data_IF_389915649615
#
_entry.id   IF_389915649615
#
_cell.length_a   1.000
_cell.length_b   1.000
_cell.length_c   1.000
_cell.angle_alpha   90.00
_cell.angle_beta   90.00
_cell.angle_gamma   90.00
#
_symmetry.space_group_name_H-M   'P 1'
#
loop_
_entity.id
_entity.type
_entity.pdbx_description
1 polymer ?
#
# COMPACT_ATOMS: atom_id res chain seq x y z
N UNK A 1 -33.73 6.70 -18.79
CA UNK A 1 -32.71 7.03 -17.57
C UNK A 1 -31.26 7.89 -18.88
N UNK A 2 -31.53 9.13 -18.89
CA UNK A 2 -30.50 9.69 -19.47
C UNK A 2 -30.28 11.27 -18.93
N UNK A 3 -31.59 11.88 -18.30
CA UNK A 3 -31.60 13.23 -18.97
C UNK A 3 -31.30 14.06 -17.62
N UNK A 4 -31.30 13.12 -16.02
CA UNK A 4 -31.43 13.93 -14.77
C UNK A 4 -29.64 14.12 -14.54
N UNK A 5 -28.83 13.29 -14.87
CA UNK A 5 -27.27 12.82 -14.89
C UNK A 5 -26.62 13.98 -15.80
N UNK A 6 -27.12 15.04 -16.68
CA UNK A 6 -26.01 15.97 -17.54
C UNK A 6 -26.80 17.20 -16.70
N UNK A 7 -28.01 17.46 -16.06
CA UNK A 7 -28.32 18.17 -15.70
C UNK A 7 -28.12 18.39 -14.09
N UNK A 8 -27.99 17.33 -13.64
CA UNK A 8 -26.67 17.53 -12.29
C UNK A 8 -25.16 17.43 -12.32
N UNK A 9 -24.64 17.06 -13.55
CA UNK A 9 -23.48 17.49 -13.40
C UNK A 9 -23.44 19.00 -13.88
N UNK A 10 -24.18 19.58 -15.14
CA UNK A 10 -24.05 21.09 -14.72
C UNK A 10 -24.49 22.41 -13.62
N UNK A 11 -25.08 21.52 -12.85
CA UNK A 11 -25.53 22.29 -12.12
C UNK A 11 -24.23 21.77 -11.06
N UNK A 12 -23.87 21.30 -10.90
CA UNK A 12 -22.38 21.07 -10.17
C UNK A 12 -21.71 21.75 -10.58
N UNK A 13 -20.93 21.71 -11.53
CA UNK A 13 -20.44 23.00 -12.80
C UNK A 13 -20.87 24.29 -12.46
N UNK A 14 -21.74 24.94 -12.45
CA UNK A 14 -22.15 26.26 -12.07
C UNK A 14 -22.13 26.38 -10.51
N UNK A 15 -22.17 25.43 -9.50
CA UNK A 15 -22.20 25.48 -8.44
C UNK A 15 -20.24 25.98 -8.28
N UNK A 16 -19.52 25.17 -9.30
CA UNK A 16 -18.05 25.17 -8.86
C UNK A 16 -17.60 26.35 -9.24
N UNK A 17 -18.31 26.94 -10.61
CA UNK A 17 -18.05 28.25 -11.16
C UNK A 17 -17.85 29.18 -10.34
N UNK A 18 -19.23 29.65 -9.23
CA UNK A 18 -19.30 30.38 -8.49
C UNK A 18 -18.79 30.28 -7.23
N UNK A 19 -18.03 29.41 -7.11
CA UNK A 19 -17.13 29.04 -5.94
C UNK A 19 -17.93 28.16 -4.28
N UNK A 20 -19.35 27.96 -4.73
CA UNK A 20 -19.72 27.30 -4.05
C UNK A 20 -19.50 25.14 -4.36
N UNK A 21 -18.09 25.34 -3.51
CA UNK A 21 -17.26 24.49 -3.82
C UNK A 21 -17.99 22.82 -2.62
N UNK A 22 -18.74 23.47 -1.57
CA UNK A 22 -19.11 22.32 -0.79
C UNK A 22 -20.55 22.06 -1.64
N UNK A 23 -21.23 22.97 -1.91
CA UNK A 23 -22.60 22.01 -2.66
C UNK A 23 -21.81 21.36 -4.21
N UNK A 24 -21.02 21.84 -5.02
CA UNK A 24 -20.49 21.73 -5.86
C UNK A 24 -19.77 19.42 -5.21
N UNK A 25 -19.31 19.84 -4.36
CA UNK A 25 -18.77 18.53 -4.09
C UNK A 25 -20.01 17.53 -3.32
N UNK A 26 -20.83 17.91 -2.77
CA UNK A 26 -21.97 17.24 -2.64
C UNK A 26 -22.70 16.35 -3.45
N UNK A 27 -22.72 17.27 -4.79
CA UNK A 27 -23.33 16.94 -6.27
C UNK A 27 -22.68 15.84 -6.88
N UNK A 28 -21.21 16.23 -7.09
CA UNK A 28 -20.36 15.51 -7.47
C UNK A 28 -19.93 14.01 -6.54
N UNK A 29 -20.00 14.06 -5.54
CA UNK A 29 -19.77 12.66 -4.70
C UNK A 29 -21.01 11.70 -5.11
N UNK A 30 -22.54 12.04 -5.14
CA UNK A 30 -23.73 11.55 -5.36
C UNK A 30 -23.37 11.11 -6.72
N UNK A 31 -22.72 11.88 -7.52
CA UNK A 31 -22.80 11.77 -9.19
C UNK A 31 -21.51 10.27 -9.26
N UNK A 32 -20.62 10.73 -8.72
CA UNK A 32 -19.82 9.46 -8.46
C UNK A 32 -20.02 7.95 -8.48
N UNK A 33 -20.67 8.18 -7.42
CA UNK A 33 -20.65 6.94 -6.77
C UNK A 33 -21.98 6.35 -7.50
N UNK A 34 -22.75 6.61 -8.09
CA UNK A 34 -24.00 6.57 -9.55
C UNK A 34 -23.21 6.00 -10.74
N UNK A 35 -22.56 6.58 -11.33
CA UNK A 35 -21.29 6.10 -12.26
C UNK A 35 -20.21 7.47 -12.23
N UNK A 36 -18.86 5.96 -12.16
CA UNK A 36 -17.78 6.56 -11.86
C UNK A 36 -17.34 6.69 -13.12
N UNK A 37 -17.41 7.76 -13.75
CA UNK A 37 -16.72 8.48 -15.20
C UNK A 37 -15.47 9.60 -14.39
N UNK A 38 -14.40 9.73 -15.53
CA UNK A 38 -13.28 10.26 -15.58
C UNK A 38 -13.86 11.86 -15.65
N UNK A 39 -14.98 12.28 -16.27
CA UNK A 39 -15.09 13.88 -16.07
C UNK A 39 -15.60 14.00 -14.91
N UNK A 40 -16.91 13.21 -14.06
CA UNK A 40 -16.78 13.54 -12.88
C UNK A 40 -15.86 13.07 -11.75
N UNK A 41 -15.20 12.26 -12.24
CA UNK A 41 -13.72 12.47 -11.01
C UNK A 41 -13.41 13.54 -11.27
N UNK A 42 -12.68 14.41 -12.52
CA UNK A 42 -11.84 15.18 -12.65
C UNK A 42 -12.18 16.66 -11.94
N UNK A 43 -13.76 16.32 -12.06
CA UNK A 43 -14.26 17.75 -11.55
C UNK A 43 -14.83 17.63 -9.78
N UNK A 44 -14.50 16.50 -9.44
CA UNK A 44 -14.81 16.26 -7.82
C UNK A 44 -13.15 16.19 -7.35
N UNK A 45 -11.98 15.87 -8.07
CA UNK A 45 -10.79 16.24 -7.61
C UNK A 45 -10.59 17.79 -7.57
N UNK A 46 -10.98 18.80 -8.57
CA UNK A 46 -10.80 20.20 -8.73
C UNK A 46 -11.33 20.52 -7.60
N UNK A 47 -12.65 20.16 -7.13
CA UNK A 47 -13.33 20.42 -5.64
C UNK A 47 -12.82 20.07 -5.11
N UNK A 48 -12.25 18.69 -4.81
CA UNK A 48 -11.89 18.43 -3.18
C UNK A 48 -10.30 19.28 -3.01
N UNK A 49 -9.69 19.67 -4.25
CA UNK A 49 -8.84 20.94 -4.12
C UNK A 49 -9.02 22.10 -3.78
N UNK A 50 -9.68 22.57 -3.75
CA UNK A 50 -10.34 23.93 -3.40
C UNK A 50 -10.63 23.65 -2.55
N UNK A 51 -11.07 22.75 -1.95
CA UNK A 51 -11.55 22.74 -0.30
C UNK A 51 -10.64 22.57 0.41
N UNK A 52 -9.24 22.30 -0.03
CA UNK A 52 -8.14 21.78 0.47
C UNK A 52 -8.42 20.62 1.08
N UNK A 53 -9.11 19.65 0.60
CA UNK A 53 -9.25 18.06 0.98
C UNK A 53 -8.46 16.93 0.23
N UNK A 54 -6.67 17.22 0.06
CA UNK A 54 -5.82 16.68 -0.59
C UNK A 54 -5.53 15.67 -0.09
N UNK A 55 -5.89 14.88 0.97
CA UNK A 55 -6.24 13.53 0.33
C UNK A 55 -7.36 12.49 0.08
N UNK A 56 -8.37 13.28 0.42
CA UNK A 56 -9.48 13.04 -0.14
C UNK A 56 -9.37 12.69 -1.77
N UNK A 57 -8.83 13.91 -2.26
CA UNK A 57 -8.69 14.10 -3.85
C UNK A 57 -7.44 13.15 -4.67
N UNK A 58 -6.75 13.27 -3.76
CA UNK A 58 -5.26 11.92 -4.67
C UNK A 58 -5.65 10.66 -4.12
N UNK A 59 -6.73 10.17 -3.20
CA UNK A 59 -7.54 9.36 -3.43
C UNK A 59 -7.94 9.02 -4.58
N UNK A 60 -8.97 9.90 -4.56
CA UNK A 60 -9.98 9.89 -6.23
C UNK A 60 -9.08 9.81 -6.90
N UNK A 61 -8.09 10.67 -7.64
CA UNK A 61 -7.41 10.56 -8.62
C UNK A 61 -6.53 9.52 -8.91
N UNK A 62 -6.14 8.43 -7.91
CA UNK A 62 -6.04 7.43 -7.92
C UNK A 62 -6.40 6.23 -8.76
N UNK A 63 -8.10 6.30 -8.57
CA UNK A 63 -8.84 5.53 -9.15
C UNK A 63 -8.56 5.45 -10.81
N UNK A 64 -7.82 7.10 -11.70
CA UNK A 64 -8.15 7.14 -12.85
C UNK A 64 -6.43 7.21 -12.49
N UNK A 65 -5.74 6.99 -12.63
CA UNK A 65 -4.33 7.16 -12.08
C UNK A 65 -3.35 7.24 -13.51
N UNK A 66 -3.23 6.27 -14.47
CA UNK A 66 -3.18 6.61 -16.01
C UNK A 66 -4.00 7.59 -16.35
N UNK A 67 -4.97 8.15 -16.78
CA UNK A 67 -5.43 9.41 -17.26
C UNK A 67 -4.97 11.02 -16.60
N UNK A 68 -4.64 10.84 -15.31
CA UNK A 68 -3.88 11.75 -14.35
C UNK A 68 -2.51 12.03 -15.42
N UNK A 69 -1.33 10.33 -15.44
CA UNK A 69 -0.45 10.50 -15.80
C UNK A 69 -0.32 10.73 -17.29
N UNK A 70 -1.29 10.45 -18.39
CA UNK A 70 -1.45 11.03 -19.90
C UNK A 70 -1.29 12.35 -20.47
N UNK A 71 -1.73 13.14 -19.08
CA UNK A 71 -2.09 14.41 -19.26
C UNK A 71 -0.86 16.04 -18.43
N UNK A 72 0.03 16.27 -19.59
CA UNK A 72 1.00 16.94 -18.98
C UNK A 72 0.42 17.75 -17.72
N UNK A 73 -0.70 18.47 -17.45
CA UNK A 73 -1.28 19.47 -16.56
C UNK A 73 -2.03 18.60 -15.36
N UNK A 74 -2.45 17.84 -15.88
CA UNK A 74 -3.14 16.64 -14.57
C UNK A 74 -1.99 16.04 -13.78
N UNK A 75 -1.06 15.70 -14.76
CA UNK A 75 -0.04 14.49 -13.92
C UNK A 75 0.52 15.69 -12.67
N UNK A 76 1.06 17.14 -13.14
CA UNK A 76 1.32 18.05 -12.45
C UNK A 76 0.40 18.35 -10.95
N UNK A 77 -0.97 18.39 -11.08
CA UNK A 77 -1.81 18.51 -10.27
C UNK A 77 -1.63 17.34 -9.64
N UNK A 78 -1.84 15.75 -9.46
CA UNK A 78 -1.39 14.61 -9.12
C UNK A 78 -0.36 14.84 -8.07
N UNK A 79 1.17 15.26 -8.70
CA UNK A 79 1.88 15.74 -7.71
C UNK A 79 1.64 16.24 -6.57
N UNK A 80 1.58 17.55 -6.97
CA UNK A 80 0.88 18.68 -6.18
C UNK A 80 0.15 18.67 -5.01
N UNK A 81 -0.97 18.11 -5.39
CA UNK A 81 -2.27 17.09 -4.50
C UNK A 81 -1.20 16.27 -3.54
N UNK A 82 -0.65 14.99 -3.99
CA UNK A 82 -0.28 14.12 -3.61
C UNK A 82 0.93 14.31 -2.44
N UNK A 83 1.51 15.55 -2.93
CA UNK A 83 2.53 16.30 -1.67
C UNK A 83 1.76 16.79 -0.91
N UNK A 84 0.79 17.40 -0.81
CA UNK A 84 0.03 18.34 -0.19
C UNK A 84 -0.66 16.69 1.02
N UNK A 85 -1.43 16.16 0.28
CA UNK A 85 -1.77 14.98 1.27
C UNK A 85 -0.72 13.95 1.98
N UNK A 86 0.57 14.28 1.81
CA UNK A 86 1.30 13.62 3.04
C UNK A 86 2.28 12.47 2.27
N UNK A 87 1.74 12.12 0.42
CA UNK A 87 2.14 10.92 -0.14
C UNK A 87 3.62 11.07 -0.36
N UNK A 88 4.38 11.41 -0.25
CA UNK A 88 5.93 11.99 -0.98
C UNK A 88 6.38 10.69 -1.02
N UNK A 89 6.61 9.72 -0.33
CA UNK A 89 6.88 8.53 -0.57
C UNK A 89 6.09 7.85 -1.77
N UNK A 90 5.09 7.38 -1.76
CA UNK A 90 3.90 7.06 -2.84
C UNK A 90 4.42 7.53 -4.11
N UNK A 91 4.21 8.91 -3.97
CA UNK A 91 5.16 9.69 -5.43
C UNK A 91 6.67 9.27 -6.01
N UNK A 92 7.52 9.04 -4.87
CA UNK A 92 8.52 8.60 -5.26
C UNK A 92 8.66 7.34 -6.05
N UNK A 93 8.06 6.55 -5.65
CA UNK A 93 7.49 4.71 -5.63
C UNK A 93 7.16 4.98 -6.86
N UNK A 94 5.77 5.68 -7.39
CA UNK A 94 5.45 6.17 -8.66
C UNK A 94 5.99 6.62 -10.19
N UNK A 95 6.69 7.25 -9.60
CA UNK A 95 7.95 8.39 -10.32
C UNK A 95 9.15 7.10 -10.77
N UNK A 96 9.19 6.30 -9.66
CA UNK A 96 10.66 5.45 -9.99
C UNK A 96 10.29 4.22 -11.68
N UNK A 97 8.71 4.13 -11.12
CA UNK A 97 7.88 3.02 -12.04
C UNK A 97 7.90 3.51 -13.44
N UNK A 98 7.62 5.06 -13.80
CA UNK A 98 7.46 6.14 -14.77
C UNK A 98 8.46 6.13 -15.61
N UNK A 99 9.65 6.58 -14.68
CA UNK A 99 10.97 7.55 -15.10
C UNK A 99 11.57 7.23 -16.63
N UNK A 100 11.48 5.32 -17.00
CA UNK A 100 11.39 5.16 -17.87
C UNK A 100 10.82 6.20 -19.39
N UNK A 101 9.75 6.61 -18.62
CA UNK A 101 9.26 6.84 -20.01
C UNK A 101 8.96 8.94 -19.80
N UNK A 102 9.71 9.46 -19.09
CA UNK A 102 9.48 10.19 -18.76
C UNK A 102 10.03 11.52 -19.29
N UNK A 103 9.61 12.62 -20.15
CA UNK A 103 10.78 13.24 -20.57
C UNK A 103 11.65 14.41 -19.82
N UNK A 104 12.66 15.28 -20.29
CA UNK A 104 13.44 15.59 -19.64
C UNK A 104 12.56 16.95 -18.34
N UNK A 105 11.42 17.05 -19.32
CA UNK A 105 10.91 18.54 -18.53
C UNK A 105 9.83 18.18 -17.84
N UNK A 106 9.12 16.68 -17.74
CA UNK A 106 8.65 16.33 -16.68
C UNK A 106 9.08 15.53 -15.33
N UNK A 107 11.05 15.23 -15.95
CA UNK A 107 11.77 14.98 -14.87
C UNK A 107 11.51 16.08 -13.77
N UNK A 108 12.13 17.26 -14.23
CA UNK A 108 12.27 18.58 -13.47
C UNK A 108 11.34 18.92 -13.02
N UNK A 109 10.12 18.76 -13.37
CA UNK A 109 8.68 19.25 -12.40
C UNK A 109 8.66 17.99 -11.55
N UNK A 110 9.09 16.80 -11.62
CA UNK A 110 8.57 16.12 -10.45
C UNK A 110 9.61 15.92 -9.33
N UNK A 111 11.37 16.23 -10.10
CA UNK A 111 11.78 16.64 -9.05
C UNK A 111 12.09 17.73 -8.00
N UNK A 112 11.61 19.00 -8.64
CA UNK A 112 11.13 20.14 -7.80
C UNK A 112 9.97 19.84 -7.60
N UNK A 113 8.52 19.47 -7.68
CA UNK A 113 7.91 19.50 -7.32
C UNK A 113 8.03 18.67 -5.48
N UNK A 114 8.89 17.32 -5.50
CA UNK A 114 8.53 16.64 -4.12
C UNK A 114 9.43 16.94 -3.57
N UNK A 115 10.86 17.70 -3.92
CA UNK A 115 11.76 18.10 -3.06
C UNK A 115 11.09 19.72 -2.06
N UNK A 116 10.04 20.03 -2.34
CA UNK A 116 9.28 20.87 -1.45
C UNK A 116 8.89 20.65 -0.62
N UNK A 117 9.56 19.33 0.28
CA UNK A 117 8.64 18.73 1.06
C UNK A 117 9.38 19.13 2.63
N UNK A 118 8.93 19.74 3.77
CA UNK A 118 9.60 20.09 4.51
C UNK A 118 9.88 19.24 6.05
N UNK A 119 11.16 19.78 6.48
CA UNK A 119 11.60 18.21 7.67
C UNK A 119 10.05 18.26 8.65
N UNK A 120 9.69 17.50 9.05
CA UNK A 120 9.37 16.89 10.23
C UNK A 120 10.10 15.96 11.22
N UNK A 121 10.67 17.15 12.39
CA UNK A 121 11.76 16.20 13.35
C UNK A 121 11.53 15.43 13.69
N UNK A 122 10.21 15.78 14.38
CA UNK A 122 9.59 14.90 15.47
C UNK A 122 9.21 13.44 14.98
N UNK A 123 8.34 13.78 13.57
CA UNK A 123 7.78 12.48 12.86
C UNK A 123 9.34 11.40 12.43
N UNK A 124 10.07 12.06 12.36
CA UNK A 124 11.70 11.60 11.47
C UNK A 124 12.40 11.42 12.97
N UNK A 125 11.71 11.28 14.34
CA UNK A 125 12.62 10.62 15.27
C UNK A 125 11.72 9.25 15.88
N UNK A 126 10.78 9.86 15.43
CA UNK A 126 9.62 8.83 15.95
C UNK A 126 9.48 7.36 14.95
N UNK A 127 9.96 7.92 13.88
CA UNK A 127 9.44 7.01 12.69
C UNK A 127 11.51 5.83 12.61
N UNK A 128 12.25 7.16 13.19
CA UNK A 128 13.52 5.87 13.30
C UNK A 128 13.78 5.27 14.63
N UNK A 129 12.70 5.37 15.69
CA UNK A 129 12.73 4.54 16.50
C UNK A 129 11.33 3.74 16.90
N UNK A 130 11.30 3.36 15.79
CA UNK A 130 9.79 2.80 15.58
C UNK A 130 9.33 1.86 16.30
N UNK A 131 10.57 1.01 16.59
CA UNK A 131 10.58 0.16 18.06
C UNK A 131 9.95 -0.05 19.26
N UNK A 132 10.27 0.89 19.60
CA UNK A 132 9.83 1.94 21.09
C UNK A 132 8.26 2.01 21.33
N UNK A 133 7.48 1.72 20.28
CA UNK A 133 6.07 2.07 19.92
C UNK A 133 5.23 0.97 19.77
N UNK A 134 4.06 0.98 20.62
CA UNK A 134 3.31 -0.31 20.40
C UNK A 134 2.70 0.30 18.98
N UNK A 135 2.19 -1.23 19.14
CA UNK A 135 1.94 -1.68 17.44
C UNK A 135 1.06 -1.11 16.36
N UNK A 136 -0.12 -0.35 17.31
CA UNK A 136 -1.16 0.65 17.02
C UNK A 136 -0.40 2.27 15.87
N UNK A 137 0.72 2.19 17.27
CA UNK A 137 1.63 3.55 16.94
C UNK A 137 2.39 3.59 15.69
N UNK A 138 3.00 2.07 16.17
CA UNK A 138 3.84 2.02 15.30
C UNK A 138 3.40 1.95 13.64
N UNK A 139 1.92 1.29 13.63
CA UNK A 139 1.21 1.46 12.21
C UNK A 139 0.92 2.75 11.56
N UNK A 140 0.70 3.68 12.65
CA UNK A 140 0.22 5.22 12.43
C UNK A 140 1.50 5.98 12.34
N UNK A 141 2.81 5.82 12.69
CA UNK A 141 4.14 6.64 12.37
C UNK A 141 4.37 5.86 11.07
N UNK A 142 4.36 4.84 11.00
CA UNK A 142 4.41 4.50 10.28
C UNK A 142 3.91 5.09 8.41
N UNK A 143 2.77 5.23 8.65
CA UNK A 143 1.73 5.78 7.37
C UNK A 143 2.59 7.45 7.39
N UNK A 144 2.20 8.02 7.93
CA UNK A 144 2.38 9.10 8.70
C UNK A 144 3.76 9.28 7.91
N UNK A 145 4.67 8.56 8.77
CA UNK A 145 6.20 9.21 7.65
C UNK A 145 6.41 9.16 5.69
N UNK A 146 5.28 8.94 5.58
CA UNK A 146 5.39 8.71 4.04
C UNK A 146 5.16 10.40 3.51
N UNK A 147 4.45 11.06 4.02
CA UNK A 147 4.89 12.56 4.15
C UNK A 147 6.41 13.12 4.59
N UNK A 148 7.62 12.12 5.08
CA UNK A 148 8.83 12.81 5.50
C UNK A 148 9.61 13.27 3.70
N UNK A 149 10.55 14.17 3.74
CA UNK A 149 11.53 13.58 2.30
C UNK A 149 11.99 12.44 2.49
N UNK A 150 12.17 11.78 0.81
CA UNK A 150 12.64 10.39 0.91
C UNK A 150 14.43 10.29 1.42
N UNK A 151 15.40 11.18 1.54
CA UNK A 151 16.20 10.76 2.08
C UNK A 151 15.72 10.67 3.65
N UNK A 152 15.20 11.74 4.31
CA UNK A 152 14.98 11.23 5.84
C UNK A 152 14.02 10.18 6.19
N UNK A 153 13.48 9.78 5.29
CA UNK A 153 12.45 8.29 5.34
C UNK A 153 13.65 6.91 4.90
N UNK A 154 14.18 7.42 4.31
CA UNK A 154 15.31 6.41 3.88
C UNK A 154 15.91 5.96 5.24
N UNK A 155 16.52 7.43 6.28
CA UNK A 155 17.55 7.15 6.72
C UNK A 155 16.71 6.42 8.29
N UNK A 156 15.57 6.40 8.09
CA UNK A 156 14.52 5.57 9.55
C UNK A 156 14.00 4.68 8.89
N UNK A 157 13.62 4.16 7.84
CA UNK A 157 13.30 2.93 7.13
C UNK A 157 14.35 1.63 7.39
N UNK A 158 15.64 1.77 6.99
CA UNK A 158 16.59 1.21 7.19
C UNK A 158 16.74 0.44 8.38
N UNK A 159 16.87 0.92 9.39
CA UNK A 159 16.82 0.59 10.83
C UNK A 159 15.95 -0.39 11.41
N UNK A 160 14.46 0.23 10.86
CA UNK A 160 13.24 -1.10 10.88
C UNK A 160 13.43 -2.19 10.61
N UNK A 161 13.73 -2.61 9.25
CA UNK A 161 14.30 -3.85 8.54
C UNK A 161 15.19 -5.01 9.82
N UNK A 162 15.10 -4.29 10.53
CA UNK A 162 16.28 -5.67 11.49
C UNK A 162 15.75 -5.62 13.04
N UNK A 163 14.86 -4.20 13.30
CA UNK A 163 14.36 -4.17 14.85
C UNK A 163 13.30 -4.96 15.05
N UNK A 164 13.83 -6.05 16.50
CA UNK A 164 13.35 -7.08 16.91
C UNK A 164 11.50 -6.87 17.34
N UNK A 165 11.34 -5.47 17.92
CA UNK A 165 10.84 -4.73 18.76
C UNK A 165 9.51 -4.17 17.73
N UNK A 166 9.71 -3.99 15.70
CA UNK A 166 8.79 -3.35 15.13
C UNK A 166 8.44 -5.28 15.09
N UNK A 167 6.98 -4.80 14.46
CA UNK A 167 5.79 -5.90 13.55
C UNK A 167 6.54 -6.24 12.43
N UNK A 168 6.89 -7.96 12.07
CA UNK A 168 7.31 -8.19 10.93
C UNK A 168 6.43 -7.80 9.76
N UNK A 169 5.42 -7.57 9.99
CA UNK A 169 4.27 -7.06 8.73
C UNK A 169 4.67 -5.57 8.32
N UNK A 170 5.31 -4.91 9.45
CA UNK A 170 5.57 -3.30 9.37
C UNK A 170 6.70 -3.63 8.50
N UNK A 171 8.14 -4.64 8.66
CA UNK A 171 9.17 -4.66 8.48
C UNK A 171 9.14 -5.16 6.66
N UNK A 172 8.33 -5.97 6.40
CA UNK A 172 7.76 -6.05 4.99
C UNK A 172 7.60 -5.47 4.21
N UNK A 173 6.70 -4.67 4.97
CA UNK A 173 5.70 -3.21 4.20
C UNK A 173 7.40 -2.56 3.92
N UNK A 174 7.74 -2.56 4.51
CA UNK A 174 9.01 -1.42 4.53
C UNK A 174 10.02 -2.13 3.04
N UNK A 175 10.30 -3.11 3.57
CA UNK A 175 10.88 -4.12 2.42
C UNK A 175 10.28 -3.97 0.93
N UNK A 176 8.97 -3.69 1.08
CA UNK A 176 8.16 -3.69 -0.32
C UNK A 176 8.10 -1.87 -1.15
N UNK A 177 8.30 -1.34 -0.08
CA UNK A 177 8.62 0.22 0.06
C UNK A 177 9.81 0.47 -0.76
N UNK A 178 10.92 -0.17 -0.01
CA UNK A 178 12.17 0.39 -0.57
C UNK A 178 12.31 -0.46 -2.15
N UNK A 179 11.38 -1.74 -2.56
CA UNK A 179 11.59 -2.45 -3.64
C UNK A 179 11.06 -1.61 -4.47
N UNK A 180 10.31 -0.92 -4.29
CA UNK A 180 8.91 -0.04 -5.46
C UNK A 180 9.58 1.39 -5.26
N UNK A 181 10.67 1.41 -4.35
CA UNK A 181 11.57 2.82 -4.80
C UNK A 181 12.79 2.49 -5.68
N UNK A 182 12.82 1.23 -6.01
CA UNK A 182 13.86 0.88 -7.14
C UNK A 182 15.79 0.86 -5.93
N UNK A 183 15.67 0.88 -4.59
CA UNK A 183 16.85 0.76 -3.80
C UNK A 183 17.59 0.14 -3.92
N UNK A 184 18.37 0.17 -4.94
CA UNK A 184 19.53 -0.92 -5.18
C UNK A 184 20.99 -0.45 -3.81
N UNK A 185 20.85 -0.19 -2.75
CA UNK A 185 21.70 -0.53 -1.59
C UNK A 185 21.44 -2.19 -1.16
N UNK A 186 22.38 -2.70 -0.66
CA UNK A 186 22.68 -3.90 0.09
C UNK A 186 21.79 -3.43 1.05
N UNK A 187 20.69 -4.22 2.33
CA UNK A 187 20.27 -3.99 3.03
C UNK A 187 20.08 -5.61 3.90
N UNK A 188 20.02 -5.38 4.98
CA UNK A 188 20.05 -6.62 5.71
C UNK A 188 17.99 -6.79 6.88
N UNK A 189 17.28 -7.80 6.98
CA UNK A 189 16.26 -7.61 6.98
C UNK A 189 15.89 -8.59 8.19
N UNK A 190 15.35 -8.72 9.10
CA UNK A 190 14.94 -10.09 10.43
C UNK A 190 13.93 -10.46 9.87
N UNK A 191 13.91 -11.70 9.42
CA UNK A 191 12.78 -12.21 8.73
C UNK A 191 11.41 -12.72 9.85
N UNK A 192 10.62 -13.30 9.29
CA UNK A 192 9.86 -14.23 10.53
C UNK A 192 10.09 -15.03 11.11
N UNK A 193 11.10 -15.66 10.51
CA UNK A 193 12.07 -16.75 11.29
C UNK A 193 12.93 -16.09 12.18
N UNK A 194 13.10 -15.01 12.65
CA UNK A 194 14.03 -14.24 13.05
C UNK A 194 15.62 -14.29 12.59
N UNK A 195 16.10 -15.08 11.29
CA UNK A 195 17.09 -14.48 10.81
C UNK A 195 17.25 -13.43 10.33
N UNK A 196 18.56 -12.87 10.00
CA UNK A 196 19.05 -12.14 9.08
C UNK A 196 18.93 -12.89 7.74
N UNK A 197 18.66 -11.86 6.75
CA UNK A 197 19.14 -11.89 5.27
C UNK A 197 19.41 -11.00 4.59
N UNK A 198 20.69 -11.06 4.13
CA UNK A 198 21.02 -9.71 3.19
C UNK A 198 20.53 -9.96 1.85
N UNK A 199 19.75 -8.85 1.35
CA UNK A 199 19.33 -8.44 0.17
C UNK A 199 19.43 -7.73 -0.73
N UNK A 200 19.44 -7.23 -2.13
CA UNK A 200 18.98 -5.38 -2.23
C UNK A 200 17.75 -5.42 -2.90
N UNK A 201 16.87 -4.60 -2.45
CA UNK A 201 15.85 -4.50 -2.15
C UNK A 201 14.86 -4.25 -4.29
N UNK A 202 15.83 -3.38 -4.75
CA UNK A 202 15.71 -3.59 -6.19
C UNK A 202 15.49 -4.87 -6.82
N UNK A 203 16.13 -5.89 -6.33
CA UNK A 203 16.78 -7.32 -7.16
C UNK A 203 15.01 -8.01 -7.11
N UNK A 204 14.74 -7.77 -5.60
CA UNK A 204 13.18 -8.14 -5.09
C UNK A 204 12.28 -8.53 -6.43
N UNK A 205 11.88 -9.51 -6.71
CA UNK A 205 10.60 -9.74 -6.97
C UNK A 205 9.00 -8.89 -6.40
N UNK A 206 8.36 -8.29 -6.76
CA UNK A 206 7.06 -7.55 -6.28
C UNK A 206 6.60 -8.78 -5.63
N UNK A 207 5.66 -8.50 -4.52
CA UNK A 207 4.93 -9.00 -3.81
C UNK A 207 3.90 -10.12 -4.69
N UNK A 208 3.30 -9.07 -4.93
CA UNK A 208 2.10 -9.63 -5.92
C UNK A 208 2.94 -10.38 -7.33
N UNK A 209 3.66 -10.26 -7.73
CA UNK A 209 4.43 -11.52 -8.66
C UNK A 209 5.21 -12.23 -7.93
N UNK A 210 5.33 -12.59 -7.02
CA UNK A 210 6.16 -13.86 -6.65
C UNK A 210 5.06 -14.96 -6.86
N UNK A 211 5.67 -15.85 -7.91
CA UNK A 211 5.17 -17.46 -7.69
C UNK A 211 4.97 -18.03 -6.91
N UNK A 212 5.66 -18.12 -5.89
CA UNK A 212 5.10 -18.85 -4.60
C UNK A 212 3.06 -17.93 -4.15
N UNK A 213 3.54 -17.24 -4.24
CA UNK A 213 1.74 -15.82 -3.66
C UNK A 213 0.87 -16.24 -4.83
N UNK A 214 1.64 -16.10 -6.10
CA UNK A 214 0.42 -16.21 -7.09
C UNK A 214 -0.51 -18.03 -6.93
N UNK A 215 0.69 -19.12 -6.89
CA UNK A 215 0.34 -20.42 -6.69
C UNK A 215 -0.34 -20.00 -5.79
N UNK A 216 -0.52 -19.81 -4.87
CA UNK A 216 -1.34 -20.05 -3.54
C UNK A 216 -2.58 -19.01 -3.41
N UNK A 217 -2.83 -18.04 -3.88
CA UNK A 217 -3.98 -17.08 -4.47
C UNK A 217 -4.79 -17.88 -5.74
N UNK A 218 -4.01 -18.56 -6.73
CA UNK A 218 -4.74 -19.79 -7.63
C UNK A 218 -5.07 -20.84 -6.65
N UNK A 219 -4.86 -21.36 -6.11
CA UNK A 219 -5.05 -22.59 -5.28
C UNK A 219 -6.46 -21.98 -4.01
N UNK A 220 -5.90 -20.55 -3.54
CA UNK A 220 -7.29 -20.46 -2.44
C UNK A 220 -8.49 -20.05 -3.94
N UNK A 221 -8.73 -19.40 -4.83
CA UNK A 221 -9.73 -19.47 -5.88
C UNK A 221 -10.41 -20.56 -5.95
N UNK A 222 -9.65 -21.40 -6.39
CA UNK A 222 -10.03 -22.64 -6.97
C UNK A 222 -10.75 -23.37 -5.42
N UNK A 223 -10.28 -23.35 -4.37
CA UNK A 223 -10.89 -24.01 -3.16
C UNK A 223 -12.21 -23.15 -2.96
N UNK A 224 -11.97 -21.83 -2.85
CA UNK A 224 -13.69 -20.99 -2.67
C UNK A 224 -14.77 -21.70 -3.98
N UNK A 225 -14.28 -21.61 -5.04
CA UNK A 225 -15.01 -22.06 -6.56
C UNK A 225 -15.65 -23.74 -6.29
N UNK A 226 -14.85 -24.56 -5.70
CA UNK A 226 -14.96 -25.92 -4.73
C UNK A 226 -15.98 -25.82 -3.38
N UNK A 227 -16.57 -24.82 -3.33
CA UNK A 227 -17.43 -24.60 -2.01
C UNK A 227 -16.59 -24.76 -0.62
N UNK A 228 -14.95 -25.05 -0.71
CA UNK A 228 -14.29 -25.27 0.48
C UNK A 228 -13.75 -24.46 1.31
N UNK A 229 -14.08 -23.36 0.95
CA UNK A 229 -13.93 -21.65 1.85
C UNK A 229 -14.87 -20.68 1.50
N UNK A 230 -14.45 -19.75 2.19
CA UNK A 230 -15.24 -18.35 2.23
C UNK A 230 -14.77 -17.24 1.61
N UNK A 231 -15.15 -16.38 0.66
CA UNK A 231 -14.26 -15.86 -0.45
C UNK A 231 -13.87 -14.63 0.34
N UNK A 232 -13.83 -14.31 1.65
CA UNK A 232 -13.13 -12.51 1.26
C UNK A 232 -12.32 -12.40 2.82
N UNK A 233 -12.76 -12.64 3.83
CA UNK A 233 -11.74 -12.37 4.87
C UNK A 233 -10.82 -13.65 5.14
N UNK A 234 -11.03 -15.30 4.05
CA UNK A 234 -9.78 -16.13 4.44
C UNK A 234 -8.63 -15.49 2.93
N UNK A 235 -9.23 -14.87 2.16
CA UNK A 235 -8.42 -14.63 0.95
C UNK A 235 -7.51 -13.23 2.01
N UNK A 236 -8.07 -12.28 3.03
CA UNK A 236 -7.07 -11.08 3.68
C UNK A 236 -6.18 -12.11 4.80
N UNK A 237 -6.35 -12.84 5.10
CA UNK A 237 -5.94 -13.77 6.01
C UNK A 237 -4.90 -14.61 5.22
N UNK A 238 -4.93 -14.87 3.88
CA UNK A 238 -3.92 -15.88 3.22
C UNK A 238 -2.89 -14.79 3.28
N UNK A 239 -3.50 -13.69 2.36
CA UNK A 239 -2.48 -12.34 1.91
C UNK A 239 -1.23 -11.78 3.23
N UNK A 240 -2.04 -11.88 4.56
CA UNK A 240 -1.24 -11.49 5.54
C UNK A 240 -0.42 -12.08 6.14
N UNK A 241 -0.50 -13.55 5.90
CA UNK A 241 0.57 -14.45 6.44
C UNK A 241 1.84 -14.64 4.96
N UNK A 242 1.18 -14.65 4.08
CA UNK A 242 2.41 -14.66 2.87
C UNK A 242 2.97 -13.28 3.40
N UNK A 243 2.63 -12.23 2.86
CA UNK A 243 3.34 -11.10 3.57
C UNK A 243 4.18 -11.54 4.76
N UNK A 244 4.18 -11.84 5.51
CA UNK A 244 4.81 -12.14 7.21
C UNK A 244 5.91 -13.23 6.33
N UNK A 245 5.52 -14.27 5.39
CA UNK A 245 6.73 -15.30 5.62
C UNK A 245 7.83 -14.41 4.45
N UNK A 246 6.92 -13.26 3.43
CA UNK A 246 8.36 -12.47 2.21
C UNK A 246 9.15 -12.00 3.06
N UNK A 247 10.43 -11.68 2.59
CA UNK A 247 10.77 -12.49 1.38
C UNK A 247 11.26 -13.78 0.88
N UNK A 248 11.23 -14.73 1.93
CA UNK A 248 11.73 -15.61 1.70
C UNK A 248 10.67 -16.76 2.57
N UNK A 249 10.55 -17.66 1.02
CA UNK A 249 9.39 -18.30 1.52
C UNK A 249 10.17 -20.15 1.72
N UNK A 250 11.57 -20.23 1.56
CA UNK A 250 12.36 -21.39 1.54
C UNK A 250 12.52 -22.59 3.03
N UNK A 251 12.47 -21.66 3.81
CA UNK A 251 12.21 -22.41 5.06
C UNK A 251 10.25 -23.52 5.04
N UNK A 252 9.94 -22.46 4.77
CA UNK A 252 8.15 -23.00 4.58
C UNK A 252 8.43 -24.20 3.66
N UNK A 253 8.93 -23.73 2.29
CA UNK A 253 8.67 -24.84 1.48
C UNK A 253 10.04 -25.86 2.12
N UNK A 254 10.91 -26.17 2.62
CA UNK A 254 11.48 -27.05 3.48
C UNK A 254 10.32 -27.71 4.62
N UNK A 255 9.55 -27.07 4.78
CA UNK A 255 8.63 -27.51 6.28
C UNK A 255 7.74 -28.54 5.68
N UNK A 256 6.83 -27.78 4.82
CA UNK A 256 5.74 -28.22 4.06
C UNK A 256 5.70 -28.77 2.72
N UNK A 257 7.37 -28.63 1.81
CA UNK A 257 6.88 -29.98 0.69
C UNK A 257 6.07 -28.66 -0.46
N UNK A 258 5.37 -29.06 -0.89
CA UNK A 258 4.19 -28.93 -1.64
C UNK A 258 3.10 -27.48 -0.98
N UNK A 259 3.25 -26.63 -2.01
CA UNK A 259 2.07 -25.34 -2.12
C UNK A 259 0.47 -26.01 -1.30
N UNK A 260 0.05 -27.24 -1.89
CA UNK A 260 -0.92 -27.78 -1.47
C UNK A 260 -0.79 -27.64 0.38
N UNK A 261 0.27 -28.38 0.89
CA UNK A 261 0.08 -28.34 2.13
C UNK A 261 0.58 -27.40 3.11
N UNK A 262 0.57 -25.50 2.15
CA UNK A 262 1.11 -24.38 2.93
C UNK A 262 -0.43 -23.96 3.23
N UNK A 263 -1.65 -23.84 1.95
CA UNK A 263 -3.36 -24.20 1.86
C UNK A 263 -3.76 -24.23 3.19
N UNK A 264 -3.47 -25.29 4.17
CA UNK A 264 -4.18 -26.19 5.30
C UNK A 264 -3.41 -25.49 6.45
N UNK A 265 -2.42 -24.66 6.45
CA UNK A 265 -1.81 -23.85 7.57
C UNK A 265 -2.04 -22.74 7.61
N UNK A 266 -2.77 -21.71 6.46
CA UNK A 266 -2.73 -20.35 6.19
C UNK A 266 -4.19 -20.24 6.38
N UNK A 267 -5.13 -21.39 6.68
CA UNK A 267 -6.48 -20.78 6.42
C UNK A 267 -7.51 -22.21 6.76
N UNK A 268 -6.94 -23.19 6.65
CA UNK A 268 -7.53 -24.17 6.95
C UNK A 268 -7.80 -24.58 8.42
N UNK A 269 -8.52 -24.16 9.41
CA UNK A 269 -9.18 -24.68 10.94
C UNK A 269 -9.20 -25.87 11.01
N UNK A 270 -10.00 -26.89 10.00
CA UNK A 270 -10.44 -28.28 9.81
C UNK A 270 -9.21 -29.39 9.74
N UNK A 271 -8.08 -28.96 9.08
CA UNK A 271 -7.26 -29.76 8.42
C UNK A 271 -6.25 -30.45 10.08
N UNK A 272 -6.61 -30.01 11.21
CA UNK A 272 -5.94 -30.49 12.52
C UNK A 272 -5.26 -31.75 12.92
N UNK A 273 -6.46 -32.60 11.68
CA UNK A 273 -5.59 -34.12 12.16
C UNK A 273 -4.31 -34.53 10.74
N UNK A 274 -3.22 -34.89 11.67
CA UNK A 274 -1.66 -35.16 10.85
C UNK A 274 -1.21 -33.77 10.42
N UNK A 275 -0.74 -32.84 11.32
CA UNK A 275 0.07 -31.91 10.62
C UNK A 275 1.60 -32.17 11.67
N UNK A 276 2.80 -32.37 11.50
CA UNK A 276 4.12 -32.77 12.17
C UNK A 276 4.40 -31.58 13.34
N UNK A 277 4.79 -31.55 14.18
CA UNK A 277 5.11 -30.87 15.73
C UNK A 277 6.09 -29.37 14.98
N UNK A 278 6.34 -29.34 14.19
CA UNK A 278 7.55 -28.45 13.99
C UNK A 278 6.48 -27.29 12.96
N UNK A 279 5.17 -27.89 12.61
CA UNK A 279 4.12 -27.07 11.51
C UNK A 279 2.85 -26.58 12.31
N UNK A 280 2.93 -27.07 13.70
CA UNK A 280 1.62 -26.68 14.53
C UNK A 280 2.40 -25.48 14.95
N UNK A 281 4.27 -25.53 15.16
CA UNK A 281 4.60 -24.68 16.28
C UNK A 281 4.21 -23.40 14.86
N UNK A 282 4.68 -23.42 13.57
CA UNK A 282 5.29 -22.39 12.83
C UNK A 282 3.31 -21.39 12.61
N UNK A 283 2.54 -22.44 12.63
CA UNK A 283 0.86 -22.26 12.74
C UNK A 283 0.54 -21.39 13.60
N UNK A 284 1.04 -21.91 15.20
CA UNK A 284 0.84 -21.28 16.08
C UNK A 284 1.49 -19.42 16.36
N UNK A 285 2.41 -19.54 15.57
CA UNK A 285 3.65 -18.03 15.69
C UNK A 285 2.48 -17.39 14.87
N UNK A 286 2.29 -17.90 13.60
CA UNK A 286 1.18 -17.15 12.67
C UNK A 286 0.39 -16.27 13.08
N UNK A 287 -1.01 -17.38 13.82
CA UNK A 287 -1.78 -16.91 14.23
C UNK A 287 -1.47 -15.92 15.43
N UNK A 288 -0.50 -15.60 16.18
CA UNK A 288 -0.02 -15.01 17.46
C UNK A 288 0.16 -13.88 16.88
N UNK A 289 1.02 -13.65 15.94
CA UNK A 289 1.54 -12.33 14.81
C UNK A 289 0.41 -11.79 14.35
N UNK A 290 -0.71 -12.64 13.74
CA UNK A 290 -1.88 -12.28 13.19
C UNK A 290 -3.33 -11.46 14.17
N UNK A 291 -3.41 -12.66 15.45
CA UNK A 291 -4.15 -11.74 16.03
C UNK A 291 -3.78 -10.05 17.21
N UNK A 292 -2.41 -10.26 17.02
CA UNK A 292 -1.35 -8.70 17.25
C UNK A 292 -1.90 -8.01 16.77
N UNK A 293 -2.01 -8.27 15.14
CA UNK A 293 -2.05 -7.14 14.24
C UNK A 293 -3.56 -6.89 14.10
N UNK A 294 -4.57 -7.27 14.37
CA UNK A 294 -6.10 -7.39 14.34
C UNK A 294 -6.17 -6.53 15.43
N UNK A 295 -5.97 -6.83 17.44
CA UNK A 295 -6.23 -6.09 18.09
C UNK A 295 -5.30 -4.46 17.74
N UNK A 296 -4.72 -4.31 17.10
CA UNK A 296 -4.38 -2.72 16.53
C UNK A 296 -5.18 -2.43 15.65
N UNK A 297 -6.28 -2.66 14.91
CA UNK A 297 -7.33 -2.23 14.52
C UNK A 297 -8.57 -1.50 15.18
N UNK A 298 -8.81 -2.64 16.93
CA UNK A 298 -9.83 -1.99 17.53
C UNK A 298 -9.20 -0.79 18.26
#
# INVERSE_FOLDING_TARGET
>A
MSAISISEFEQAQTCYEKKDYLKARQILSKLYLQKQTLRTNYMLFQTLVATADYSAAYQLASDYLNDYLARNGWFKQYLQVGVKAGQNIKLWQLVSQISPYLNEAEQTLVVKTLLETGEDTQLSKSFSHLGAFELKQQRRIYQDAYSLAKEVWLQGVIPILVDQDVHPLIRNTALSDLQKLAYSKQVKIRTFFEEELELVPSQLVAFEDDPVVQAQEQLFTKKVNEGKLDALWQQAELKLVLMLLYPDFTKVKNLLGDYQQWYYLLVDENSKATLEKQVMILRKKVEKSLATWEKAWQ
#
